data_IF_905601984487
#
_entry.id   IF_905601984487
#
_cell.length_a   1.000
_cell.length_b   1.000
_cell.length_c   1.000
_cell.angle_alpha   90.00
_cell.angle_beta   90.00
_cell.angle_gamma   90.00
#
_symmetry.space_group_name_H-M   'P 1'
#
loop_
_entity.id
_entity.type
_entity.pdbx_description
1 polymer ?
#
# COMPACT_ATOMS: atom_id res chain seq x y z
N UNK A 1 -13.76 21.53 -1.11
CA UNK A 1 -14.66 20.91 -0.49
C UNK A 1 -15.63 21.03 -1.92
N UNK A 2 -16.25 19.84 -1.99
CA UNK A 2 -17.46 19.40 -2.70
C UNK A 2 -17.81 18.57 -2.48
N UNK A 3 -19.58 19.40 -3.15
CA UNK A 3 -20.79 18.38 -2.41
C UNK A 3 -21.11 16.61 -3.70
N UNK A 4 -21.81 16.10 -2.95
CA UNK A 4 -21.85 15.10 -3.83
C UNK A 4 -22.81 15.18 -5.41
N UNK A 5 -22.99 16.57 -6.04
CA UNK A 5 -23.30 16.61 -7.18
C UNK A 5 -22.44 17.66 -8.00
N UNK A 6 -21.03 17.51 -7.06
CA UNK A 6 -20.11 17.91 -8.06
C UNK A 6 -19.40 19.35 -7.61
N UNK A 7 -20.62 20.47 -7.14
CA UNK A 7 -20.14 22.00 -6.74
C UNK A 7 -19.31 21.96 -5.97
N UNK A 8 -18.91 22.84 -6.33
CA UNK A 8 -17.46 23.08 -5.11
C UNK A 8 -18.12 24.63 -4.44
N UNK A 9 -18.05 24.23 -3.31
CA UNK A 9 -18.53 24.34 -1.67
C UNK A 9 -17.39 25.40 -1.17
N UNK A 10 -16.31 24.99 -1.37
CA UNK A 10 -15.05 26.18 -1.10
C UNK A 10 -14.01 25.71 -1.64
N UNK A 11 -13.07 26.58 -1.58
CA UNK A 11 -11.50 26.48 -2.39
C UNK A 11 -10.81 27.31 -1.80
N UNK A 12 -8.98 27.08 -1.83
CA UNK A 12 -8.47 27.80 -1.12
C UNK A 12 -7.08 27.55 -2.29
N UNK A 13 -6.80 28.20 -3.35
CA UNK A 13 -5.74 27.04 -4.21
C UNK A 13 -5.55 25.87 -4.51
N UNK A 14 -6.99 25.60 -4.59
CA UNK A 14 -7.40 24.29 -4.76
C UNK A 14 -6.76 22.97 -6.04
N UNK A 15 -6.36 23.96 -6.73
CA UNK A 15 -5.60 23.33 -8.08
C UNK A 15 -3.98 22.92 -8.38
N UNK A 16 -3.24 24.05 -7.08
CA UNK A 16 -2.39 24.05 -6.90
C UNK A 16 -1.84 22.64 -6.33
N UNK A 17 -0.67 22.09 -7.03
CA UNK A 17 -0.01 20.88 -6.84
C UNK A 17 0.72 20.94 -5.86
N UNK A 18 0.20 20.30 -4.35
CA UNK A 18 1.28 19.94 -3.23
C UNK A 18 1.69 18.78 -3.21
N UNK A 19 3.39 18.61 -2.39
CA UNK A 19 3.30 17.56 -1.22
C UNK A 19 2.39 16.96 -0.95
N UNK A 20 1.84 15.71 -1.29
CA UNK A 20 0.14 15.53 0.11
C UNK A 20 0.99 14.27 0.99
N UNK A 21 2.48 13.93 1.06
CA UNK A 21 2.58 13.07 2.12
C UNK A 21 1.65 12.09 2.10
N UNK A 22 1.23 11.31 3.16
CA UNK A 22 0.68 10.02 3.46
C UNK A 22 -0.89 10.25 2.37
N UNK A 23 -1.53 11.15 2.24
CA UNK A 23 -2.81 11.18 1.06
C UNK A 23 -2.20 10.75 -0.12
N UNK A 24 -1.05 10.74 -0.44
CA UNK A 24 -1.02 9.90 -1.53
C UNK A 24 -1.34 8.51 -1.33
N UNK A 25 -1.47 7.65 -0.15
CA UNK A 25 -2.04 6.23 -0.19
C UNK A 25 -3.52 6.41 -0.53
N UNK A 26 -4.02 7.47 -0.88
CA UNK A 26 -5.64 7.34 -1.33
C UNK A 26 -5.78 7.36 -2.73
N UNK A 27 -4.87 7.51 -3.57
CA UNK A 27 -4.71 7.48 -4.99
C UNK A 27 -3.92 5.52 -5.12
N UNK A 28 -2.97 5.09 -4.36
CA UNK A 28 -2.53 4.03 -4.87
C UNK A 28 -3.56 2.83 -4.55
N UNK A 29 -4.13 3.25 -3.24
CA UNK A 29 -5.19 2.25 -2.42
C UNK A 29 -6.64 2.07 -3.59
N UNK A 30 -7.24 3.14 -3.55
CA UNK A 30 -8.14 3.58 -4.98
C UNK A 30 -8.20 2.86 -6.38
N UNK A 31 -6.21 2.83 -6.55
CA UNK A 31 -5.72 2.00 -8.07
C UNK A 31 -5.75 0.94 -7.95
N UNK A 32 -5.77 0.26 -6.99
CA UNK A 32 -5.34 -1.31 -5.98
C UNK A 32 -6.97 -1.66 -5.85
N UNK A 33 -7.91 -0.98 -5.66
CA UNK A 33 -9.10 -1.30 -5.41
C UNK A 33 -9.79 -1.61 -6.48
N UNK A 34 -9.70 -1.20 -7.58
CA UNK A 34 -10.24 -0.74 -9.06
C UNK A 34 -9.60 -2.17 -9.50
N UNK A 35 -8.34 -2.35 -9.50
CA UNK A 35 -7.98 -3.09 -10.67
C UNK A 35 -7.61 -4.49 -10.10
N UNK A 36 -7.58 -4.61 -8.93
CA UNK A 36 -6.94 -5.64 -8.36
C UNK A 36 -8.66 -6.46 -7.72
N UNK A 37 -9.29 -5.95 -7.33
CA UNK A 37 -11.33 -6.17 -6.58
C UNK A 37 -10.73 -7.05 -4.99
N UNK A 38 -12.24 -6.43 -4.52
CA UNK A 38 -11.64 -7.05 -3.18
C UNK A 38 -11.35 -7.90 -2.75
N UNK A 39 -11.92 -9.07 -3.19
CA UNK A 39 -11.34 -10.34 -2.96
C UNK A 39 -9.80 -10.67 -3.16
N UNK A 40 -8.98 -9.87 -3.69
CA UNK A 40 -7.75 -9.99 -3.90
C UNK A 40 -6.71 -10.16 -2.58
N UNK A 41 -5.57 -11.48 -2.81
CA UNK A 41 -4.62 -11.47 -1.50
C UNK A 41 -3.61 -11.56 -2.72
N UNK A 42 -2.65 -11.31 -1.84
CA UNK A 42 -0.92 -11.33 -2.23
C UNK A 42 -0.60 -12.26 -1.72
N UNK A 43 -0.33 -13.21 -1.95
CA UNK A 43 0.67 -14.37 -2.59
C UNK A 43 1.96 -14.79 -2.42
N UNK A 44 2.47 -15.77 -1.94
CA UNK A 44 3.80 -16.17 -1.44
C UNK A 44 3.99 -17.67 -1.61
N UNK A 45 4.72 -18.44 -2.78
CA UNK A 45 4.52 -19.59 -3.16
C UNK A 45 5.88 -20.49 -3.23
N UNK A 46 5.80 -21.68 -2.54
CA UNK A 46 6.73 -22.54 -2.70
C UNK A 46 6.37 -23.70 -3.98
N UNK A 47 7.28 -23.49 -5.11
CA UNK A 47 7.16 -23.85 -6.71
C UNK A 47 8.35 -25.18 -6.45
N UNK A 48 8.04 -26.42 -7.17
CA UNK A 48 9.01 -27.51 -7.46
C UNK A 48 9.20 -27.14 -9.27
N UNK A 49 10.20 -26.94 -9.56
CA UNK A 49 10.66 -27.15 -11.16
C UNK A 49 10.74 -28.33 -11.47
N UNK A 50 11.02 -28.74 -13.04
CA UNK A 50 11.04 -29.93 -13.22
C UNK A 50 12.45 -30.70 -12.95
N UNK A 51 13.23 -29.80 -13.06
CA UNK A 51 14.78 -30.43 -12.22
C UNK A 51 14.57 -30.74 -10.73
N UNK A 52 13.55 -30.32 -9.96
CA UNK A 52 13.56 -30.56 -8.60
C UNK A 52 14.15 -29.13 -7.98
N UNK A 53 14.65 -28.42 -8.43
CA UNK A 53 14.96 -27.37 -7.81
C UNK A 53 13.89 -26.61 -7.32
N UNK A 54 13.68 -25.78 -5.56
CA UNK A 54 12.57 -25.13 -5.38
C UNK A 54 12.63 -23.84 -5.97
N UNK A 55 11.73 -23.14 -5.81
CA UNK A 55 11.66 -21.49 -5.99
C UNK A 55 10.44 -21.05 -5.64
N UNK A 56 11.04 -20.24 -4.63
CA UNK A 56 10.17 -19.32 -3.32
C UNK A 56 10.07 -18.03 -4.36
N UNK A 57 8.64 -17.60 -4.03
CA UNK A 57 7.76 -16.83 -5.08
C UNK A 57 7.11 -15.53 -3.88
N UNK A 58 7.42 -14.28 -3.73
CA UNK A 58 5.97 -13.55 -2.84
C UNK A 58 6.11 -12.16 -4.09
N UNK A 59 4.39 -12.29 -3.49
CA UNK A 59 3.73 -10.63 -3.45
C UNK A 59 4.35 -9.53 -2.89
N UNK A 60 4.40 -9.49 -1.67
CA UNK A 60 4.74 -8.65 -0.87
C UNK A 60 4.01 -8.74 0.29
N UNK A 61 3.58 -9.99 0.91
CA UNK A 61 2.53 -9.92 1.93
C UNK A 61 3.35 -8.79 3.18
N UNK A 62 2.32 -7.90 3.79
CA UNK A 62 2.91 -7.71 4.26
C UNK A 62 3.10 -8.61 5.95
N UNK A 63 2.09 -9.38 5.70
CA UNK A 63 2.07 -10.22 7.32
C UNK A 63 2.59 -11.25 7.16
N UNK A 64 3.55 -11.58 5.98
CA UNK A 64 4.31 -12.91 6.41
C UNK A 64 5.43 -13.34 7.41
N UNK A 65 4.55 -13.79 8.34
CA UNK A 65 5.44 -14.15 9.55
C UNK A 65 6.74 -15.50 9.67
N UNK A 66 7.30 -15.11 10.99
CA UNK A 66 8.33 -16.46 10.60
C UNK A 66 7.01 -17.76 11.06
N UNK A 67 6.00 -17.95 11.53
CA UNK A 67 5.43 -19.23 11.21
C UNK A 67 4.93 -19.42 9.91
N UNK A 68 5.02 -18.75 8.96
CA UNK A 68 4.87 -18.88 7.40
C UNK A 68 6.12 -19.52 6.69
N UNK A 69 7.24 -18.65 7.28
CA UNK A 69 8.14 -19.30 7.05
C UNK A 69 8.72 -21.00 7.16
N UNK A 70 8.44 -21.39 8.39
CA UNK A 70 8.94 -22.13 9.16
C UNK A 70 7.55 -23.65 7.92
N UNK A 71 5.81 -22.91 7.92
CA UNK A 71 5.74 -23.84 6.97
C UNK A 71 6.06 -24.16 5.68
N UNK A 72 7.27 -23.57 5.07
CA UNK A 72 7.73 -23.29 3.30
C UNK A 72 8.66 -23.75 3.73
N UNK A 73 9.46 -23.78 5.10
CA UNK A 73 10.77 -24.70 5.26
C UNK A 73 10.37 -26.97 5.08
N UNK A 74 9.29 -26.77 6.30
CA UNK A 74 8.60 -27.96 6.31
C UNK A 74 8.21 -28.65 4.99
N UNK A 75 7.36 -27.88 4.04
CA UNK A 75 7.02 -28.16 2.70
C UNK A 75 8.15 -28.33 1.77
N UNK A 76 9.57 -27.51 1.98
CA UNK A 76 10.83 -28.05 1.35
C UNK A 76 11.05 -29.34 1.54
N UNK A 77 11.56 -29.38 3.08
CA UNK A 77 12.04 -30.74 3.25
C UNK A 77 11.07 -32.36 3.15
N UNK A 78 9.90 -32.00 2.89
CA UNK A 78 9.12 -32.55 2.78
C UNK A 78 8.81 -33.46 1.14
N UNK A 79 9.65 -32.65 0.07
CA UNK A 79 10.05 -33.17 -0.97
C UNK A 79 11.47 -33.51 -1.11
N UNK A 80 12.32 -33.62 -0.32
CA UNK A 80 13.94 -33.78 -0.15
C UNK A 80 13.64 -35.18 -0.33
N UNK A 81 12.96 -36.09 0.05
CA UNK A 81 12.90 -37.24 0.58
C UNK A 81 12.18 -38.42 -0.58
N UNK A 82 11.94 -38.00 -1.83
CA UNK A 82 11.04 -38.58 -2.67
C UNK A 82 11.63 -39.21 -3.55
N UNK A 83 12.55 -38.67 -4.61
CA UNK A 83 13.03 -38.86 -6.23
C UNK A 83 14.75 -38.06 -6.24
N UNK A 84 15.75 -38.94 -5.98
CA UNK A 84 16.99 -38.69 -6.18
C UNK A 84 17.61 -37.40 -5.94
N UNK A 85 17.37 -36.44 -4.92
CA UNK A 85 18.61 -35.68 -4.32
C UNK A 85 18.83 -36.59 -2.68
N UNK A 86 20.25 -36.37 -2.28
CA UNK A 86 20.91 -36.79 -1.06
C UNK A 86 20.17 -36.24 0.17
N UNK A 87 19.62 -37.79 0.63
CA UNK A 87 18.67 -37.69 2.16
C UNK A 87 19.03 -36.31 2.61
N UNK A 88 18.13 -35.03 2.49
CA UNK A 88 17.95 -33.96 3.41
C UNK A 88 18.86 -32.55 2.46
N UNK A 89 19.53 -32.69 1.90
CA UNK A 89 19.95 -31.40 1.05
C UNK A 89 18.86 -30.56 -0.17
N UNK A 90 18.45 -29.46 0.11
CA UNK A 90 17.17 -28.53 -0.99
C UNK A 90 18.62 -27.44 -1.67
N UNK A 91 17.97 -27.34 -2.46
CA UNK A 91 18.54 -26.20 -3.52
C UNK A 91 17.07 -24.98 -3.42
N UNK A 92 16.98 -24.11 -3.13
CA UNK A 92 16.16 -23.25 -3.10
C UNK A 92 16.54 -21.63 -3.72
N UNK A 93 16.29 -21.47 -4.86
CA UNK A 93 15.93 -20.14 -5.18
C UNK A 93 14.82 -19.19 -5.33
N UNK A 94 15.14 -18.05 -4.64
CA UNK A 94 14.55 -16.78 -3.59
C UNK A 94 14.61 -15.50 -4.79
N UNK A 95 13.36 -15.70 -5.39
CA UNK A 95 12.69 -14.57 -6.56
C UNK A 95 13.26 -13.11 -5.34
N UNK A 96 13.49 -12.47 -5.79
CA UNK A 96 13.68 -10.93 -4.95
C UNK A 96 14.47 -9.84 -5.79
N UNK A 97 14.10 -8.77 -5.89
CA UNK A 97 14.67 -7.76 -6.82
C UNK A 97 16.09 -7.36 -5.66
N UNK A 98 16.96 -6.81 -6.62
CA UNK A 98 18.28 -6.82 -6.13
C UNK A 98 17.98 -5.31 -5.29
N UNK A 99 19.26 -5.14 -4.85
CA UNK A 99 18.84 -4.52 -3.29
C UNK A 99 18.94 -2.86 -4.18
N UNK A 100 19.23 -2.39 -5.05
CA UNK A 100 19.27 -1.26 -5.09
C UNK A 100 17.71 -0.58 -5.90
N UNK A 101 16.70 -1.55 -5.53
CA UNK A 101 15.58 -1.59 -6.40
C UNK A 101 14.61 -1.25 -5.07
N UNK A 102 15.05 -2.28 -4.00
CA UNK A 102 14.13 -2.09 -2.44
C UNK A 102 13.63 -1.19 -1.87
N UNK A 103 14.24 0.72 -2.58
CA UNK A 103 13.77 1.46 -2.03
C UNK A 103 13.49 2.76 -3.36
N UNK A 104 12.32 3.06 -3.40
CA UNK A 104 11.97 4.52 -4.32
C UNK A 104 13.20 5.35 -4.09
N UNK A 105 13.81 5.37 -5.15
CA UNK A 105 15.08 6.54 -5.44
C UNK A 105 14.87 7.81 -4.35
N UNK A 106 13.94 8.23 -4.59
CA UNK A 106 13.48 9.57 -3.88
C UNK A 106 13.41 9.66 -2.35
N UNK A 107 13.81 8.42 -1.46
CA UNK A 107 13.29 8.27 -0.34
C UNK A 107 14.84 8.65 0.19
N UNK A 108 14.24 9.76 1.32
CA UNK A 108 15.10 9.85 1.83
C UNK A 108 16.37 9.34 2.59
N UNK A 109 17.25 8.65 2.27
CA UNK A 109 18.36 7.55 3.34
C UNK A 109 18.23 7.96 4.71
N UNK A 110 18.41 8.70 5.40
CA UNK A 110 17.58 8.49 6.86
C UNK A 110 16.28 8.12 7.20
N UNK A 111 15.59 8.29 6.18
CA UNK A 111 14.38 7.48 6.42
C UNK A 111 14.17 5.95 6.78
N UNK A 112 15.35 5.32 5.98
CA UNK A 112 15.68 4.22 5.88
C UNK A 112 16.01 3.07 7.08
N UNK A 113 16.22 3.99 8.18
CA UNK A 113 16.43 3.08 9.40
C UNK A 113 15.26 2.95 10.06
N UNK A 114 13.89 3.66 9.71
CA UNK A 114 12.68 3.29 10.66
C UNK A 114 11.91 2.66 9.72
N UNK A 115 11.03 2.04 10.64
CA UNK A 115 9.91 0.88 10.17
C UNK A 115 9.13 1.59 9.07
N UNK A 116 8.89 2.99 8.81
CA UNK A 116 7.93 3.68 7.98
C UNK A 116 8.59 3.47 6.66
N UNK A 117 10.44 3.42 6.83
CA UNK A 117 11.04 3.44 5.66
C UNK A 117 11.90 2.06 5.09
N UNK A 118 10.88 0.82 5.72
CA UNK A 118 11.52 -0.69 5.30
C UNK A 118 11.38 -0.60 4.31
N UNK A 119 12.54 -1.26 4.00
CA UNK A 119 12.77 -1.72 1.90
C UNK A 119 11.56 -3.14 1.48
N UNK A 120 11.32 -2.47 0.38
CA UNK A 120 9.72 -2.88 -0.22
C UNK A 120 10.67 -4.20 -1.24
N UNK A 121 10.17 -5.27 -0.84
CA UNK A 121 10.87 -6.30 -1.27
C UNK A 121 9.39 -7.63 -1.29
N UNK A 122 9.99 -8.38 -2.57
CA UNK A 122 8.58 -9.47 -2.86
C UNK A 122 8.22 -10.51 -1.11
N UNK A 123 9.23 -10.75 -0.83
CA UNK A 123 9.35 -11.32 0.25
C UNK A 123 10.06 -10.86 1.48
N UNK A 124 8.71 -10.58 2.10
CA UNK A 124 8.98 -9.51 3.12
C UNK A 124 8.56 -10.35 4.36
N UNK A 125 9.25 -10.40 5.57
CA UNK A 125 9.16 -11.37 7.02
C UNK A 125 8.69 -9.82 7.98
N UNK A 126 7.19 -9.68 8.04
CA UNK A 126 6.54 -8.90 9.13
C UNK A 126 7.01 -7.30 8.22
N UNK A 127 7.00 -7.18 7.17
CA UNK A 127 7.06 -5.41 6.27
C UNK A 127 8.65 -5.15 6.23
N UNK A 128 9.37 -6.52 6.64
CA UNK A 128 10.46 -5.73 6.75
C UNK A 128 10.99 -5.01 8.08
N UNK A 129 9.73 -4.97 9.04
CA UNK A 129 10.21 -3.77 10.08
C UNK A 129 10.00 -4.66 11.64
N UNK A 130 10.91 -4.61 12.34
CA UNK A 130 11.44 -5.09 13.51
C UNK A 130 11.97 -4.09 14.83
N UNK A 131 10.26 -2.82 15.01
CA UNK A 131 10.79 -1.49 15.94
C UNK A 131 11.68 -0.86 15.09
N UNK A 132 12.40 -1.35 14.29
CA UNK A 132 12.96 -0.60 13.01
C UNK A 132 12.80 -0.76 11.86
N UNK A 133 13.62 -0.63 10.84
CA UNK A 133 13.57 -1.12 9.66
C UNK A 133 15.07 -2.12 9.01
N UNK A 134 14.59 -3.59 8.95
CA UNK A 134 15.53 -4.48 8.63
C UNK A 134 16.39 -3.90 7.45
N UNK A 135 17.26 -3.99 7.55
CA UNK A 135 18.35 -3.46 6.46
C UNK A 135 18.62 -4.32 5.49
N UNK A 136 18.78 -5.53 5.55
CA UNK A 136 19.33 -6.73 4.74
C UNK A 136 17.96 -7.86 4.62
N UNK A 137 16.80 -7.76 4.01
CA UNK A 137 15.22 -8.44 4.13
C UNK A 137 16.12 -10.04 3.44
N UNK A 138 16.64 -10.36 2.26
CA UNK A 138 16.94 -11.34 1.61
C UNK A 138 18.00 -11.77 2.89
N UNK A 139 18.75 -11.29 3.43
CA UNK A 139 19.92 -12.02 4.53
C UNK A 139 19.56 -12.66 5.58
N UNK A 140 18.16 -11.98 6.34
CA UNK A 140 17.45 -12.55 7.39
C UNK A 140 16.53 -13.42 6.35
N UNK A 141 15.78 -13.92 5.65
CA UNK A 141 14.97 -14.93 4.94
C UNK A 141 15.66 -15.27 4.92
N UNK A 142 16.93 -15.76 4.16
CA UNK A 142 17.83 -16.67 3.97
C UNK A 142 18.34 -17.54 5.64
N UNK A 143 18.75 -16.62 6.15
CA UNK A 143 19.15 -17.24 7.66
C UNK A 143 18.26 -17.84 8.22
N UNK A 144 17.23 -17.47 8.58
CA UNK A 144 16.17 -17.95 8.96
C UNK A 144 15.69 -19.14 8.67
N UNK A 145 15.26 -19.55 7.47
CA UNK A 145 15.14 -20.68 6.20
C UNK A 145 15.91 -22.09 6.55
N UNK A 146 17.22 -21.12 6.49
CA UNK A 146 18.71 -22.24 6.70
C UNK A 146 18.58 -22.83 8.05
N UNK A 147 17.82 -21.77 8.81
CA UNK A 147 17.76 -22.57 10.64
C UNK A 147 17.08 -23.42 10.74
N UNK A 148 15.55 -23.25 9.95
CA UNK A 148 14.70 -23.94 9.93
C UNK A 148 14.98 -25.57 9.43
N UNK A 149 15.52 -25.11 8.56
CA UNK A 149 15.60 -26.48 7.53
C UNK A 149 16.75 -27.34 8.07
N UNK A 150 17.56 -26.66 8.77
CA UNK A 150 19.06 -27.30 9.56
C UNK A 150 18.24 -27.84 11.17
N UNK A 151 16.91 -26.89 11.57
CA UNK A 151 16.54 -27.52 12.83
C UNK A 151 15.34 -29.17 12.51
N UNK A 152 15.37 -29.11 11.18
CA UNK A 152 14.45 -30.82 10.64
C UNK A 152 15.69 -31.61 10.24
N UNK A 153 16.67 -31.43 10.34
CA UNK A 153 17.98 -32.35 10.20
C UNK A 153 18.31 -32.16 8.48
N UNK A 154 17.99 -31.14 8.03
CA UNK A 154 18.24 -31.00 6.44
C UNK A 154 19.33 -30.34 6.69
N UNK A 155 19.94 -29.78 4.74
CA UNK A 155 20.95 -28.96 4.36
C UNK A 155 20.29 -28.05 3.69
N UNK A 156 20.99 -27.11 3.05
CA UNK A 156 19.98 -25.71 2.46
C UNK A 156 21.29 -24.65 1.39
N UNK A 157 20.92 -25.19 0.17
CA UNK A 157 21.88 -23.58 -0.59
C UNK A 157 20.52 -22.96 -0.64
N UNK A 158 20.92 -21.72 -1.03
CA UNK A 158 19.97 -20.59 -1.33
C UNK A 158 20.63 -19.31 -2.09
N UNK A 159 20.16 -19.65 -3.39
CA UNK A 159 20.32 -18.58 -3.95
C UNK A 159 19.18 -17.53 -4.89
N UNK A 160 19.67 -16.17 -4.82
CA UNK A 160 19.05 -14.88 -4.86
C UNK A 160 18.52 -15.51 -6.13
N UNK A 161 17.57 -15.24 -7.07
CA UNK A 161 17.42 -14.86 -8.40
C UNK A 161 16.67 -13.85 -8.80
N UNK A 162 16.49 -12.92 -10.27
CA UNK A 162 15.52 -12.04 -10.56
C UNK A 162 14.49 -12.45 -10.92
N UNK A 163 13.79 -12.49 -10.76
CA UNK A 163 11.85 -12.14 -11.02
C UNK A 163 11.60 -12.17 -12.38
N UNK A 164 11.51 -13.29 -12.51
CA UNK A 164 10.85 -13.26 -14.07
C UNK A 164 9.41 -12.37 -14.13
N UNK A 165 9.85 -11.61 -15.11
CA UNK A 165 8.52 -10.64 -15.94
C UNK A 165 7.50 -11.36 -16.30
N UNK A 166 6.18 -11.51 -16.14
CA UNK A 166 5.31 -12.08 -16.04
C UNK A 166 4.91 -12.07 -17.99
N UNK A 167 5.81 -11.72 -19.00
CA UNK A 167 5.78 -12.27 -20.20
C UNK A 167 6.47 -13.39 -20.37
N UNK A 168 7.64 -13.67 -19.93
CA UNK A 168 8.64 -14.49 -20.06
C UNK A 168 8.12 -15.46 -19.04
N UNK A 169 7.15 -15.46 -18.17
CA UNK A 169 6.36 -17.08 -17.42
C UNK A 169 5.35 -17.91 -18.41
N UNK A 170 5.17 -17.16 -18.88
CA UNK A 170 3.85 -17.72 -20.15
C UNK A 170 4.60 -18.44 -21.17
N UNK A 171 6.07 -18.59 -20.95
CA UNK A 171 6.86 -19.41 -21.95
C UNK A 171 7.80 -20.54 -20.88
N UNK A 172 7.45 -20.84 -19.85
CA UNK A 172 7.72 -21.48 -18.80
C UNK A 172 7.40 -22.87 -18.78
N UNK A 173 7.29 -23.84 -18.71
CA UNK A 173 6.60 -25.26 -19.31
C UNK A 173 5.67 -25.19 -17.68
N UNK A 174 4.37 -25.97 -17.99
CA UNK A 174 3.61 -26.41 -16.97
C UNK A 174 4.01 -27.24 -16.21
N UNK A 175 4.65 -27.85 -16.40
CA UNK A 175 5.71 -28.56 -15.26
C UNK A 175 6.28 -28.58 -13.85
N UNK A 176 5.62 -27.53 -13.30
CA UNK A 176 6.20 -27.22 -12.01
C UNK A 176 5.15 -27.18 -11.37
N UNK A 177 5.16 -28.12 -9.86
CA UNK A 177 4.74 -28.20 -8.74
C UNK A 177 4.20 -27.25 -7.72
N UNK A 178 3.20 -26.77 -7.61
CA UNK A 178 3.30 -25.82 -6.39
C UNK A 178 2.79 -26.64 -5.09
N UNK A 179 3.81 -26.62 -4.18
CA UNK A 179 4.34 -27.18 -2.85
C UNK A 179 3.75 -26.44 -1.57
N UNK A 180 3.65 -25.35 -1.31
CA UNK A 180 2.66 -24.63 -0.29
C UNK A 180 2.38 -23.04 -0.99
N UNK A 181 1.38 -22.83 -0.48
CA UNK A 181 0.86 -21.27 -0.33
C UNK A 181 0.59 -20.62 0.61
N UNK A 182 1.19 -19.31 0.92
CA UNK A 182 0.67 -18.38 2.31
C UNK A 182 -0.45 -17.38 1.37
N UNK A 183 -1.47 -17.33 1.79
CA UNK A 183 -2.16 -15.93 0.99
C UNK A 183 -1.94 -14.64 2.32
N UNK A 184 -2.24 -13.61 1.87
CA UNK A 184 -2.52 -12.18 2.77
C UNK A 184 -3.30 -12.35 3.05
N UNK A 185 -3.86 -11.26 4.78
CA UNK A 185 -5.21 -10.70 4.41
C UNK A 185 -5.91 -10.11 2.93
N UNK A 186 -6.94 -10.54 2.87
CA UNK A 186 -8.05 -9.99 1.65
C UNK A 186 -7.91 -8.72 1.59
N UNK A 187 -8.02 -8.45 0.10
CA UNK A 187 -7.99 -6.17 0.35
C UNK A 187 -8.60 -5.51 1.12
N UNK A 188 -9.20 -5.44 1.63
CA UNK A 188 -10.23 -5.02 2.48
C UNK A 188 -9.15 -4.49 3.78
N UNK A 189 -8.73 -5.67 4.31
CA UNK A 189 -7.64 -5.59 5.63
C UNK A 189 -6.21 -5.06 4.99
N UNK A 190 -5.94 -5.03 3.88
CA UNK A 190 -4.80 -4.23 3.49
C UNK A 190 -5.13 -3.07 3.00
N UNK A 191 -5.92 -2.39 2.54
CA UNK A 191 -6.66 -1.28 2.28
C UNK A 191 -6.67 -0.62 3.49
N UNK A 192 -6.99 -1.46 4.72
CA UNK A 192 -7.19 -0.70 6.29
C UNK A 192 -5.68 -0.65 6.53
N UNK A 193 -4.82 -1.18 6.69
CA UNK A 193 -3.61 -1.30 6.71
C UNK A 193 -2.92 -0.03 6.18
N UNK A 194 -2.91 0.21 5.06
CA UNK A 194 -2.56 1.25 3.75
C UNK A 194 -2.72 3.10 4.73
N UNK A 195 -4.84 2.83 4.60
CA UNK A 195 -5.38 3.99 5.03
C UNK A 195 -5.25 4.53 6.55
N UNK A 196 -6.21 3.47 7.34
CA UNK A 196 -6.29 3.68 8.78
C UNK A 196 -5.25 3.80 9.49
N UNK A 197 -4.06 2.69 9.08
CA UNK A 197 -2.79 2.98 9.92
C UNK A 197 -1.71 3.68 9.25
N UNK A 198 -1.73 3.89 8.20
CA UNK A 198 -0.95 4.81 7.22
C UNK A 198 0.44 3.87 6.86
N UNK A 199 0.16 2.69 6.86
CA UNK A 199 1.36 1.88 6.76
C UNK A 199 2.36 1.71 4.85
N UNK A 200 2.94 2.45 5.41
CA UNK A 200 3.87 2.41 3.58
C UNK A 200 4.46 1.71 2.79
N UNK A 201 4.67 0.37 3.36
CA UNK A 201 4.78 -1.04 2.85
C UNK A 201 3.70 -1.99 2.27
N UNK A 202 2.71 -1.48 2.53
CA UNK A 202 1.49 -2.04 1.80
C UNK A 202 1.02 -1.07 0.66
N UNK A 203 1.28 0.29 1.14
CA UNK A 203 0.82 1.00 0.11
C UNK A 203 1.90 1.00 -1.20
N UNK A 204 3.16 1.22 -0.86
CA UNK A 204 4.03 0.52 -1.84
C UNK A 204 3.88 -0.41 -2.70
N UNK A 205 3.38 -1.61 -2.29
CA UNK A 205 3.01 -3.25 -2.62
C UNK A 205 1.89 -2.95 -3.65
N UNK A 206 0.90 -2.48 -2.86
CA UNK A 206 -0.56 -2.30 -3.67
C UNK A 206 -0.14 -1.42 -4.78
N UNK A 207 0.21 -0.36 -4.69
CA UNK A 207 0.53 0.26 -6.46
C UNK A 207 1.15 -0.66 -7.20
N UNK A 208 2.71 -1.16 -7.08
CA UNK A 208 3.10 -2.01 -7.70
C UNK A 208 1.96 -3.58 -8.09
N UNK A 209 1.62 -4.18 -7.32
CA UNK A 209 0.41 -4.98 -7.72
C UNK A 209 -0.45 -4.63 -8.72
N UNK A 210 -1.40 -3.66 -8.43
CA UNK A 210 -2.58 -3.34 -9.35
C UNK A 210 -1.77 -2.70 -10.82
N UNK A 211 -0.11 -2.27 -11.02
CA UNK A 211 0.16 -1.84 -11.89
C UNK A 211 0.93 -3.22 -12.74
N UNK A 212 0.47 -4.56 -11.88
CA UNK A 212 1.47 -5.49 -12.58
C UNK A 212 2.72 -5.24 -12.65
N UNK A 213 3.44 -4.26 -12.21
CA UNK A 213 4.93 -3.88 -12.26
C UNK A 213 5.85 -3.24 -10.86
N UNK A 214 7.00 -4.21 -10.50
CA UNK A 214 7.52 -3.78 -9.40
C UNK A 214 8.31 -2.62 -9.21
N UNK A 215 8.98 -2.10 -10.48
CA UNK A 215 8.94 -1.37 -10.69
C UNK A 215 8.44 0.55 -10.71
N UNK A 216 8.78 0.80 -9.29
CA UNK A 216 7.95 2.33 -9.00
C UNK A 216 7.79 3.55 -10.07
N UNK A 217 8.31 3.59 -11.00
CA UNK A 217 8.45 4.55 -12.24
C UNK A 217 7.22 4.07 -13.13
N UNK A 218 7.77 2.54 -13.46
CA UNK A 218 6.41 1.88 -14.23
C UNK A 218 5.04 2.09 -13.52
N UNK A 219 5.07 1.32 -12.32
CA UNK A 219 3.66 1.48 -11.38
C UNK A 219 3.03 2.48 -11.05
N UNK A 220 3.69 3.74 -11.45
CA UNK A 220 3.55 5.29 -10.63
C UNK A 220 2.91 5.87 -12.37
N UNK A 221 3.52 5.61 -13.24
CA UNK A 221 3.12 5.48 -14.90
C UNK A 221 1.72 4.88 -15.00
N UNK A 222 1.57 3.79 -14.55
CA UNK A 222 0.44 3.26 -14.37
C UNK A 222 -0.74 3.99 -13.75
N UNK A 223 -0.94 4.16 -12.67
CA UNK A 223 -1.35 5.11 -11.96
C UNK A 223 -2.10 6.38 -12.15
N UNK A 224 -1.51 7.15 -12.93
CA UNK A 224 -1.20 8.14 -13.57
C UNK A 224 -2.20 7.84 -14.97
N UNK A 225 -1.96 7.52 -15.56
CA UNK A 225 -2.91 7.08 -16.28
C UNK A 225 -4.49 6.03 -16.48
N UNK A 226 -4.20 5.47 -15.38
CA UNK A 226 -5.49 5.49 -14.53
C UNK A 226 -6.69 6.26 -14.20
N UNK A 227 -5.86 7.55 -13.24
CA UNK A 227 -6.46 8.74 -13.30
C UNK A 227 -6.89 9.33 -14.14
N UNK A 228 -5.98 9.59 -14.97
CA UNK A 228 -7.16 10.22 -16.61
C UNK A 228 -7.91 9.42 -17.13
N UNK A 229 -8.00 8.09 -17.11
CA UNK A 229 -9.15 6.68 -17.44
C UNK A 229 -10.20 7.26 -16.80
N UNK A 230 -10.01 7.39 -15.29
CA UNK A 230 -11.03 7.60 -14.71
C UNK A 230 -11.92 9.03 -14.47
N UNK A 231 -11.33 9.88 -15.55
CA UNK A 231 -11.93 11.62 -15.41
C UNK A 231 -11.53 12.24 -14.52
N UNK A 232 -10.55 11.80 -14.01
CA UNK A 232 -9.92 12.58 -12.42
C UNK A 232 -9.32 13.52 -13.11
N UNK A 233 -9.22 14.99 -12.30
CA UNK A 233 -7.91 16.24 -12.67
C UNK A 233 -6.70 15.50 -12.64
N UNK A 234 -5.73 15.51 -13.55
CA UNK A 234 -4.16 14.97 -13.18
C UNK A 234 -3.87 16.47 -13.33
N UNK A 235 -3.53 17.37 -13.92
CA UNK A 235 -3.09 19.18 -13.98
C UNK A 235 -2.22 18.81 -12.73
N UNK A 236 -0.24 18.89 -12.65
CA UNK A 236 0.28 18.83 -11.92
C UNK A 236 0.58 17.48 -11.03
N UNK A 237 -0.03 16.50 -11.71
CA UNK A 237 -0.33 15.44 -10.22
C UNK A 237 1.09 14.68 -10.67
N UNK A 238 2.11 14.39 -9.80
CA UNK A 238 3.34 13.73 -9.81
C UNK A 238 3.40 12.41 -9.03
N UNK A 239 3.19 11.13 -9.15
CA UNK A 239 2.82 9.99 -8.48
C UNK A 239 4.45 9.74 -8.51
N UNK A 240 5.53 9.60 -7.29
CA UNK A 240 6.54 9.17 -6.91
C UNK A 240 6.86 7.83 -6.27
N UNK A 241 5.91 8.19 -5.54
CA UNK A 241 6.55 6.80 -4.65
C UNK A 241 4.47 6.11 -4.60
N UNK A 242 3.99 4.99 -4.07
CA UNK A 242 3.02 4.61 -3.15
C UNK A 242 2.56 5.14 -2.10
N UNK A 243 3.19 5.57 -1.28
CA UNK A 243 3.00 5.80 -0.08
C UNK A 243 3.26 7.23 0.47
N UNK A 244 3.50 7.99 -0.15
CA UNK A 244 3.85 9.19 0.14
C UNK A 244 4.99 9.94 0.71
N UNK A 245 5.81 9.02 1.03
CA UNK A 245 7.18 9.13 1.41
C UNK A 245 7.92 9.86 0.83
N UNK A 246 8.09 10.41 -0.69
CA UNK A 246 8.86 10.98 -1.36
C UNK A 246 8.59 12.15 -1.41
N UNK A 247 9.26 13.31 -1.04
CA UNK A 247 9.01 14.63 -1.19
C UNK A 247 9.01 14.88 -3.15
N UNK A 248 9.23 14.68 -3.56
CA UNK A 248 8.66 14.36 -5.01
C UNK A 248 7.07 14.28 -5.18
N UNK A 249 6.43 13.66 -5.07
CA UNK A 249 4.76 13.79 -4.77
C UNK A 249 4.24 14.75 -5.23
N UNK A 250 3.18 14.96 -6.09
CA UNK A 250 2.71 16.36 -6.20
C UNK A 250 1.28 16.12 -6.39
N UNK A 251 0.41 16.69 -5.95
CA UNK A 251 -1.26 16.16 -6.03
C UNK A 251 -1.85 17.60 -5.41
N UNK A 252 -2.86 18.02 -6.64
CA UNK A 252 -3.62 19.43 -6.09
C UNK A 252 -5.00 18.66 -4.83
N UNK A 253 -5.51 19.65 -4.34
CA UNK A 253 -6.54 19.11 -3.75
C UNK A 253 -7.90 19.22 -4.32
N UNK A 254 -8.06 19.85 -5.38
CA UNK A 254 -9.14 19.65 -6.22
C UNK A 254 -9.01 17.87 -7.15
N UNK A 255 -7.58 17.34 -7.09
CA UNK A 255 -7.70 15.98 -7.96
C UNK A 255 -7.73 14.98 -6.81
N UNK A 256 -7.70 15.18 -5.08
CA UNK A 256 -7.80 14.21 -4.55
C UNK A 256 -9.37 13.95 -4.09
N UNK A 257 -10.02 15.36 -4.25
CA UNK A 257 -11.47 15.47 -3.74
C UNK A 257 -12.23 15.02 -5.09
N UNK A 258 -11.98 14.94 -6.43
CA UNK A 258 -12.62 14.42 -7.41
C UNK A 258 -12.71 12.63 -7.35
N UNK A 259 -11.21 12.61 -6.44
CA UNK A 259 -10.81 10.81 -6.38
C UNK A 259 -11.92 9.99 -6.02
N UNK A 260 -11.95 11.32 -4.31
CA UNK A 260 -12.79 11.01 -3.34
C UNK A 260 -14.47 10.78 -3.99
N UNK A 261 -14.80 11.49 -4.62
CA UNK A 261 -16.17 11.79 -5.17
C UNK A 261 -16.15 10.27 -5.96
N UNK A 262 -15.61 10.34 -7.10
CA UNK A 262 -15.48 9.10 -8.33
C UNK A 262 -15.44 7.27 -7.46
N UNK A 263 -14.98 7.67 -5.76
CA UNK A 263 -14.21 6.37 -5.32
C UNK A 263 -15.79 6.31 -4.95
N UNK A 264 -16.44 7.22 -4.37
CA UNK A 264 -18.00 6.88 -3.67
C UNK A 264 -19.23 6.60 -4.55
N UNK A 265 -18.79 6.61 -5.77
CA UNK A 265 -20.14 6.21 -6.79
C UNK A 265 -18.81 4.94 -7.48
N UNK A 266 -18.49 4.49 -6.97
CA UNK A 266 -17.42 2.99 -7.30
C UNK A 266 -18.23 1.75 -6.74
N UNK A 267 -18.13 0.64 -7.62
CA UNK A 267 -19.16 -0.99 -7.39
C UNK A 267 -18.35 -0.90 -6.09
N UNK A 268 -17.46 -0.72 -5.53
CA UNK A 268 -16.80 -1.18 -4.35
C UNK A 268 -16.31 0.24 -3.42
N UNK A 269 -17.62 1.16 -3.64
CA UNK A 269 -16.98 2.18 -2.64
C UNK A 269 -16.66 2.22 -1.02
N UNK A 270 -17.92 1.11 -0.36
CA UNK A 270 -17.94 0.92 0.97
C UNK A 270 -16.55 0.07 1.63
N UNK A 271 -15.82 -0.69 0.27
CA UNK A 271 -14.76 -1.16 1.04
C UNK A 271 -13.23 -0.21 0.75
N UNK A 272 -13.55 0.90 0.08
CA UNK A 272 -12.77 2.40 -0.04
C UNK A 272 -12.97 3.11 0.95
N UNK A 273 -14.01 3.63 1.55
CA UNK A 273 -14.44 4.10 2.84
C UNK A 273 -14.53 3.64 3.75
N UNK A 274 -14.87 2.21 4.20
CA UNK A 274 -14.60 1.71 5.15
C UNK A 274 -12.72 1.50 5.72
N UNK A 275 -12.12 1.34 4.75
CA UNK A 275 -10.61 1.31 4.63
C UNK A 275 -9.95 3.08 5.60
N UNK A 276 -10.43 3.45 5.26
CA UNK A 276 -10.51 5.58 6.15
C UNK A 276 -9.95 4.95 7.36
N UNK A 277 -9.43 6.29 8.40
CA UNK A 277 -9.54 6.87 9.54
C UNK A 277 -10.54 7.40 9.74
N UNK A 278 -11.10 6.86 10.97
CA UNK A 278 -12.16 7.58 11.79
C UNK A 278 -12.34 8.59 13.02
N UNK A 279 -12.97 9.64 12.49
CA UNK A 279 -12.76 10.64 13.45
C UNK A 279 -12.98 10.53 14.88
N UNK A 280 -12.69 11.03 15.82
CA UNK A 280 -12.29 10.25 17.13
C UNK A 280 -12.49 8.80 17.72
N UNK A 281 -12.66 8.06 16.27
CA UNK A 281 -12.78 6.37 16.60
C UNK A 281 -11.54 5.29 16.41
N UNK A 282 -11.04 5.57 15.16
CA UNK A 282 -9.94 4.83 14.79
C UNK A 282 -9.15 5.11 13.62
N UNK A 283 -7.72 4.71 13.81
CA UNK A 283 -6.49 4.83 12.59
C UNK A 283 -6.01 6.06 13.71
N UNK A 284 -5.64 6.90 12.43
CA UNK A 284 -4.91 7.91 12.68
C UNK A 284 -5.73 9.07 13.08
N UNK A 285 -6.70 9.53 12.83
CA UNK A 285 -7.84 10.36 13.34
C UNK A 285 -8.47 9.88 14.85
N UNK A 286 -8.52 8.58 15.39
CA UNK A 286 -8.96 7.90 16.67
C UNK A 286 -8.96 9.15 18.12
N UNK A 287 -7.80 10.32 18.05
CA UNK A 287 -7.79 11.40 18.91
C UNK A 287 -7.86 12.89 18.32
N UNK A 288 -8.43 12.84 17.32
CA UNK A 288 -9.18 14.02 16.50
C UNK A 288 -10.40 14.31 16.68
N UNK A 289 -11.32 15.40 16.73
CA UNK A 289 -12.42 15.53 17.02
C UNK A 289 -13.28 14.82 18.19
N UNK A 290 -13.04 14.53 19.42
CA UNK A 290 -13.41 13.99 20.41
C UNK A 290 -14.41 14.84 21.00
N UNK A 291 -15.51 14.51 20.86
CA UNK A 291 -17.03 15.25 21.75
C UNK A 291 -16.94 16.44 20.96
N UNK A 292 -16.95 16.26 19.27
CA UNK A 292 -17.32 17.82 18.26
C UNK A 292 -18.35 16.70 17.30
N UNK A 293 -19.39 17.55 17.01
CA UNK A 293 -20.17 17.47 15.99
C UNK A 293 -19.72 16.32 14.49
N UNK A 294 -18.23 16.57 14.88
CA UNK A 294 -17.47 15.73 13.49
C UNK A 294 -16.98 14.56 13.78
N UNK A 295 -17.26 13.96 15.65
CA UNK A 295 -16.81 12.71 15.71
C UNK A 295 -17.37 12.02 15.26
N UNK A 296 -16.94 10.18 14.77
CA UNK A 296 -17.71 9.44 13.87
C UNK A 296 -18.27 9.74 12.53
N UNK A 297 -18.43 11.04 12.12
CA UNK A 297 -18.73 11.56 11.10
C UNK A 297 -17.73 12.03 9.35
N UNK A 298 -16.55 11.51 10.08
CA UNK A 298 -15.50 12.27 8.91
C UNK A 298 -14.96 10.49 8.73
N UNK A 299 -14.81 10.27 7.79
CA UNK A 299 -13.91 8.95 6.90
C UNK A 299 -12.71 9.81 6.99
N UNK A 300 -11.34 9.28 7.02
CA UNK A 300 -9.85 10.42 5.97
C UNK A 300 -9.08 9.25 6.33
N UNK A 301 -7.70 10.33 5.10
CA UNK A 301 -6.42 10.20 5.47
C UNK A 301 -5.79 11.45 5.93
N UNK A 302 -5.00 10.75 6.72
CA UNK A 302 -4.06 11.84 7.50
C UNK A 302 -2.68 11.94 6.94
N UNK A 303 -2.14 13.08 6.42
CA UNK A 303 -0.37 12.99 6.22
C UNK A 303 0.47 13.67 6.61
N UNK A 304 1.46 13.18 6.70
CA UNK A 304 2.67 14.40 7.76
C UNK A 304 4.02 13.82 7.72
N UNK A 305 4.63 14.83 7.36
CA UNK A 305 6.06 14.96 7.23
C UNK A 305 6.25 16.13 7.54
N UNK A 306 7.46 16.01 7.69
CA UNK A 306 8.29 17.46 7.90
C UNK A 306 7.98 18.98 6.82
N UNK A 307 7.37 19.81 7.60
CA UNK A 307 6.76 20.98 6.86
C UNK A 307 5.43 20.42 6.10
N UNK A 308 4.74 19.53 6.41
CA UNK A 308 3.70 19.11 5.35
C UNK A 308 2.59 18.50 6.70
N UNK A 309 1.42 19.24 6.13
CA UNK A 309 -0.19 18.29 7.23
C UNK A 309 -0.86 18.01 5.97
N UNK A 310 -1.84 16.79 6.02
CA UNK A 310 -3.01 16.95 4.70
C UNK A 310 -3.62 15.91 5.67
N UNK A 311 -4.60 16.10 5.13
CA UNK A 311 -6.51 15.69 5.40
C UNK A 311 -7.10 15.50 4.21
N UNK A 312 -7.74 14.89 4.11
CA UNK A 312 -8.73 14.26 2.81
C UNK A 312 -9.23 13.25 2.99
N UNK A 313 -11.06 13.11 3.07
CA UNK A 313 -12.16 12.47 2.94
C UNK A 313 -13.31 12.43 2.91
N UNK A 314 -14.11 12.33 3.25
CA UNK A 314 -15.78 12.22 3.11
C UNK A 314 -16.16 12.44 4.43
N UNK A 315 -16.96 13.29 4.77
CA UNK A 315 -17.74 14.03 5.88
C UNK A 315 -19.26 13.76 5.41
N UNK A 316 -19.71 13.09 6.43
CA UNK A 316 -21.21 12.93 6.23
C UNK A 316 -21.56 14.55 7.11
N UNK A 317 -22.84 14.50 6.39
CA UNK A 317 -23.60 16.44 6.81
C UNK A 317 -24.97 15.65 6.76
N UNK A 318 -25.94 16.53 7.40
CA UNK A 318 -27.21 16.14 6.88
C UNK A 318 -27.57 16.19 5.68
N UNK A 319 -27.42 17.21 4.81
CA UNK A 319 -27.67 17.23 3.53
C UNK A 319 -26.45 16.17 2.34
N UNK A 320 -25.98 15.41 2.52
CA UNK A 320 -25.47 14.45 2.27
C UNK A 320 -23.78 14.39 2.84
N UNK A 321 -22.89 13.53 1.50
CA UNK A 321 -21.98 14.14 2.03
C UNK A 321 -20.77 14.43 1.11
N UNK A 322 -19.57 15.30 1.71
CA UNK A 322 -19.09 15.89 0.97
C UNK A 322 -17.54 15.70 1.63
N UNK A 323 -17.02 15.70 -0.11
CA UNK A 323 -15.71 15.46 -0.05
C UNK A 323 -14.60 16.47 0.15
N UNK A 324 -13.83 16.57 1.22
CA UNK A 324 -12.67 17.26 1.39
C UNK A 324 -11.28 17.41 1.28
N UNK A 325 -10.54 17.79 0.63
CA UNK A 325 -9.07 17.86 0.86
C UNK A 325 -8.02 18.87 1.24
N UNK A 326 -7.33 18.94 1.92
CA UNK A 326 -6.65 19.70 2.85
C UNK A 326 -4.84 19.39 2.57
N UNK A 327 -4.51 19.91 1.80
CA UNK A 327 -2.76 20.20 1.66
C UNK A 327 -2.51 21.01 1.99
N UNK A 328 -1.44 21.14 3.02
CA UNK A 328 -0.80 22.50 4.09
C UNK A 328 0.76 21.92 3.56
N UNK A 329 1.72 23.18 2.68
CA UNK A 329 2.98 23.31 2.91
C UNK A 329 3.57 24.43 3.72
N UNK A 330 4.40 24.15 4.44
CA UNK A 330 4.81 25.07 5.44
C UNK A 330 3.85 26.31 6.34
N UNK A 331 2.87 25.47 6.34
CA UNK A 331 2.01 26.75 7.66
C UNK A 331 2.22 26.09 9.09
N UNK A 332 2.48 27.17 9.54
CA UNK A 332 2.70 27.57 11.17
C UNK A 332 1.86 26.88 12.08
N UNK A 333 0.49 27.17 11.32
CA UNK A 333 -0.71 26.19 12.41
C UNK A 333 -1.25 25.17 11.57
N UNK A 334 -1.10 24.51 10.75
CA UNK A 334 -2.08 23.89 9.98
C UNK A 334 -2.92 22.81 10.77
N UNK A 335 -2.57 21.81 11.76
CA UNK A 335 -3.77 21.67 12.54
C UNK A 335 -4.91 22.14 12.80
N UNK A 336 -4.80 23.45 13.55
CA UNK A 336 -5.88 24.60 13.73
C UNK A 336 -6.74 24.54 12.72
N UNK A 337 -6.05 25.19 11.31
CA UNK A 337 -6.46 25.29 10.15
C UNK A 337 -7.63 24.50 9.73
N UNK A 338 -7.31 23.09 9.61
CA UNK A 338 -7.61 21.83 9.30
C UNK A 338 -9.39 21.70 10.17
N UNK A 339 -8.89 21.95 11.40
CA UNK A 339 -10.35 22.13 12.13
C UNK A 339 -11.03 22.88 12.40
N UNK A 340 -11.12 23.99 11.88
CA UNK A 340 -11.33 25.03 11.67
C UNK A 340 -12.52 24.90 10.48
N UNK A 341 -12.08 24.26 9.41
CA UNK A 341 -12.38 24.12 8.07
C UNK A 341 -13.42 23.12 8.06
N UNK A 342 -12.73 21.58 8.44
CA UNK A 342 -13.98 20.51 8.83
C UNK A 342 -15.27 21.02 9.64
N UNK A 343 -14.93 22.20 10.80
CA UNK A 343 -16.01 22.67 11.74
C UNK A 343 -17.06 23.64 10.36
N UNK A 344 -16.60 24.30 9.75
CA UNK A 344 -17.37 24.93 8.88
C UNK A 344 -18.11 24.63 7.91
N UNK A 345 -16.97 23.21 6.82
CA UNK A 345 -18.09 22.55 6.29
C UNK A 345 -18.93 21.65 6.74
N UNK A 346 -19.03 21.08 8.26
CA UNK A 346 -19.93 20.86 9.10
C UNK A 346 -21.12 21.47 8.99
N UNK A 347 -20.92 23.21 8.98
CA UNK A 347 -22.42 23.69 9.44
C UNK A 347 -22.59 24.19 8.05
N UNK A 348 -22.05 23.86 7.15
CA UNK A 348 -22.58 24.47 5.52
C UNK A 348 -24.10 23.97 5.60
N UNK A 349 -25.13 24.89 5.41
CA UNK A 349 -25.95 24.82 5.07
C UNK A 349 -26.62 25.21 3.66
N UNK A 350 -26.85 24.12 2.97
CA UNK A 350 -27.65 24.49 1.37
C UNK A 350 -28.20 25.87 1.12
N UNK A 351 -27.60 26.77 0.17
CA UNK A 351 -28.30 28.09 -0.16
C UNK A 351 -29.63 27.36 -0.89
N UNK A 352 -30.74 28.43 0.26
CA UNK A 352 -32.00 28.46 -0.05
C UNK A 352 -32.12 28.31 -1.81
N UNK A 353 -32.91 27.46 -2.96
CA UNK A 353 -32.92 27.19 -4.07
C UNK A 353 -33.74 28.75 -4.16
N UNK A 354 -33.09 29.50 -5.04
CA UNK A 354 -33.91 30.85 -5.67
C UNK A 354 -35.27 30.39 -5.75
N UNK A 355 -36.13 30.56 -5.27
CA UNK A 355 -37.55 30.46 -5.90
C UNK A 355 -38.15 31.36 -7.23
#
# INVERSE_FOLDING_TARGET
VVNSSGDLLGDVNGAMARIPASNQKLISTAFALDRLGPDFRLRTQLVQQADGTLELKGQGDPDLGIAGLQRFAMAAMGQGGARGASAGFVNLMVQEEPRQNWWPNDWHPADRAYAYGAPITRLALTSNALGGAVSDPYRRLETLFKKEVKRRGGSIQVQQVQPISNSQQSQQSDDSILLHEETSAPMHALLSLANTESHNFTAEVLLRQAADQWDVRAASAAAHRWMQQQGIPVKGLRIADGSGLSRNNRVSSQTIAALLMRMDQHPYASYYQASMAIAGQRGTLRNYFIGSPIEGKFWGKTGTISGVRSISGILQTNDGPLYLSMISNGASRPNATIGQILRAAYNLSPCPSSI
#
